data_IF_277668022909
#
_entry.id   IF_277668022909
#
_cell.length_a   1.000
_cell.length_b   1.000
_cell.length_c   1.000
_cell.angle_alpha   90.00
_cell.angle_beta   90.00
_cell.angle_gamma   90.00
#
_symmetry.space_group_name_H-M   'P 1'
#
loop_
_entity.id
_entity.type
_entity.pdbx_description
1 polymer ?
#
# COMPACT_ATOMS: atom_id res chain seq x y z
N UNK A 1 14.25 -8.62 -24.15
CA UNK A 1 14.64 -8.56 -22.89
C UNK A 1 14.58 -7.60 -22.26
N UNK A 2 13.40 -7.52 -21.18
CA UNK A 2 12.67 -6.51 -20.37
C UNK A 2 13.99 -6.18 -19.82
N UNK A 3 14.40 -4.79 -20.05
CA UNK A 3 14.82 -3.53 -19.27
C UNK A 3 14.97 -3.92 -17.90
N UNK A 4 16.36 -4.24 -16.94
CA UNK A 4 16.08 -5.06 -15.24
C UNK A 4 15.95 -3.71 -14.79
N UNK A 5 15.65 -2.48 -15.17
CA UNK A 5 15.75 -1.16 -14.97
C UNK A 5 14.15 -0.54 -14.31
N UNK A 6 14.19 -0.23 -13.35
CA UNK A 6 12.95 0.23 -12.53
C UNK A 6 13.09 1.48 -12.87
N UNK A 7 11.87 1.80 -13.22
CA UNK A 7 11.08 3.03 -12.94
C UNK A 7 9.92 3.84 -12.71
N UNK A 8 10.05 5.17 -12.47
CA UNK A 8 8.71 5.65 -11.54
C UNK A 8 7.76 5.15 -12.16
N UNK A 9 7.15 5.27 -13.04
CA UNK A 9 5.57 4.34 -13.41
C UNK A 9 5.65 2.76 -12.79
N UNK A 10 6.64 2.20 -13.21
CA UNK A 10 6.67 0.85 -12.69
C UNK A 10 6.23 0.82 -10.40
N UNK A 11 6.77 2.14 -9.99
CA UNK A 11 7.44 1.93 -8.63
C UNK A 11 5.25 2.74 -8.05
N UNK A 12 5.40 3.52 -8.67
CA UNK A 12 3.73 3.95 -8.85
C UNK A 12 2.89 2.76 -9.15
N UNK A 13 3.02 1.84 -10.23
CA UNK A 13 1.77 0.35 -10.21
C UNK A 13 2.06 -0.67 -8.81
N UNK A 14 3.09 -0.70 -8.51
CA UNK A 14 3.15 -1.08 -7.38
C UNK A 14 3.07 -0.71 -5.94
N UNK A 15 2.47 0.50 -6.03
CA UNK A 15 1.94 1.71 -4.86
C UNK A 15 0.68 1.31 -5.35
N UNK A 16 0.11 1.55 -6.21
CA UNK A 16 -1.35 1.31 -6.18
C UNK A 16 -1.52 -0.54 -6.11
N UNK A 17 -1.34 -1.26 -6.09
CA UNK A 17 -1.33 -2.49 -6.18
C UNK A 17 -1.84 -2.72 -4.20
N UNK A 18 -0.67 -2.55 -3.62
CA UNK A 18 -0.46 -2.15 -2.84
C UNK A 18 -2.18 -1.38 -2.11
N UNK A 19 -2.17 -0.68 -2.15
CA UNK A 19 -3.75 0.02 -1.86
C UNK A 19 -4.76 -0.31 -2.39
N UNK A 20 -4.50 -1.21 -3.83
CA UNK A 20 -5.83 -2.36 -4.29
C UNK A 20 -6.35 -3.36 -3.01
N UNK A 21 -4.83 -3.96 -2.75
CA UNK A 21 -4.94 -5.01 -1.93
C UNK A 21 -5.53 -4.58 -0.40
N UNK A 22 -5.03 -3.41 -0.05
CA UNK A 22 -5.53 -3.19 1.42
C UNK A 22 -6.94 -2.85 1.30
N UNK A 23 -7.45 -1.84 0.40
CA UNK A 23 -8.49 -1.47 0.01
C UNK A 23 -9.94 -3.02 0.46
N UNK A 24 -9.40 -3.74 -0.38
CA UNK A 24 -10.23 -4.71 -0.52
C UNK A 24 -10.08 -5.86 0.89
N UNK A 25 -9.22 -6.29 1.50
CA UNK A 25 -8.93 -6.68 2.86
C UNK A 25 -9.78 -5.87 3.95
N UNK A 26 -9.83 -4.52 4.11
CA UNK A 26 -10.58 -3.88 4.47
C UNK A 26 -12.37 -3.86 4.25
N UNK A 27 -12.28 -3.16 3.31
CA UNK A 27 -13.87 -3.53 2.86
C UNK A 27 -14.38 -4.91 2.78
N UNK A 28 -14.34 -5.84 2.78
CA UNK A 28 -14.23 -7.35 3.04
C UNK A 28 -14.61 -7.60 4.53
N UNK A 29 -13.47 -7.27 5.37
CA UNK A 29 -14.09 -7.80 6.64
C UNK A 29 -14.66 -6.57 7.93
N UNK A 30 -15.08 -5.49 6.94
CA UNK A 30 -15.90 -4.12 7.09
C UNK A 30 -16.79 -5.06 7.22
N UNK A 31 -17.44 -5.43 6.15
CA UNK A 31 -18.83 -6.11 6.11
C UNK A 31 -19.10 -7.56 7.01
N UNK A 32 -18.08 -8.42 7.23
CA UNK A 32 -18.18 -9.17 8.12
C UNK A 32 -18.37 -9.52 9.70
N UNK A 33 -17.50 -8.18 9.53
CA UNK A 33 -17.46 -8.13 11.51
C UNK A 33 -18.60 -7.30 11.91
N UNK A 34 -18.93 -8.26 13.36
CA UNK A 34 -20.20 -8.11 14.03
C UNK A 34 -20.46 -6.68 14.87
N UNK A 35 -18.96 -6.63 15.29
CA UNK A 35 -18.09 -5.42 16.51
C UNK A 35 -18.37 -4.01 15.21
N UNK A 36 -19.31 -3.39 15.83
CA UNK A 36 -19.02 -1.92 15.39
C UNK A 36 -18.32 -1.13 15.46
N UNK A 37 -17.49 -1.18 16.51
CA UNK A 37 -15.87 -0.42 16.61
C UNK A 37 -14.84 -0.91 15.27
N UNK A 38 -14.88 -1.99 15.28
CA UNK A 38 -13.85 -2.78 14.18
C UNK A 38 -14.54 -2.57 12.90
N UNK A 39 -16.19 -2.30 12.50
CA UNK A 39 -16.28 -2.03 11.30
C UNK A 39 -16.71 -0.68 10.96
N UNK A 40 -16.18 0.25 12.09
CA UNK A 40 -15.75 1.86 11.94
C UNK A 40 -14.50 1.73 11.62
N UNK A 41 -13.49 1.19 11.92
CA UNK A 41 -12.23 1.23 11.77
C UNK A 41 -12.06 0.33 10.10
N UNK A 42 -12.42 -0.48 9.85
CA UNK A 42 -12.23 -0.78 8.96
C UNK A 42 -12.69 -0.42 8.01
N UNK A 43 -13.79 0.60 7.49
CA UNK A 43 -14.15 1.31 6.44
C UNK A 43 -14.20 2.30 6.37
N UNK A 44 -12.95 3.03 7.53
CA UNK A 44 -12.88 4.19 7.65
C UNK A 44 -11.31 3.91 6.65
N UNK A 45 -10.02 2.89 6.79
CA UNK A 45 -9.36 2.52 6.27
C UNK A 45 -9.44 1.79 5.22
N UNK A 46 -10.14 1.36 4.61
CA UNK A 46 -10.45 1.19 2.92
C UNK A 46 -10.62 2.07 2.35
N UNK A 47 -11.72 3.16 3.14
CA UNK A 47 -11.97 4.90 2.29
C UNK A 47 -10.50 5.36 1.95
N UNK A 48 -9.83 5.42 3.25
CA UNK A 48 -8.29 6.09 2.98
C UNK A 48 -7.55 5.27 1.86
N UNK A 49 -7.27 3.93 1.87
CA UNK A 49 -6.80 3.08 0.76
C UNK A 49 -7.11 3.45 -0.66
N UNK A 50 -8.36 3.59 -0.39
CA UNK A 50 -8.75 4.07 -2.08
C UNK A 50 -8.25 5.36 -2.66
N UNK A 51 -8.75 6.30 -1.18
CA UNK A 51 -7.93 7.68 -1.90
C UNK A 51 -6.07 7.77 -2.11
N UNK A 52 -5.48 6.71 -1.16
CA UNK A 52 -4.53 6.70 -1.55
C UNK A 52 -4.24 6.14 -2.86
N UNK A 53 -4.74 4.81 -3.38
CA UNK A 53 -4.70 4.59 -4.28
C UNK A 53 -5.17 5.82 -5.75
N UNK A 54 -6.13 6.27 -5.25
CA UNK A 54 -6.42 7.44 -6.28
C UNK A 54 -5.19 8.66 -6.49
N UNK A 55 -4.61 8.93 -4.96
CA UNK A 55 -3.53 9.42 -5.77
C UNK A 55 -2.55 8.98 -6.11
N UNK A 56 -1.90 7.45 -6.02
CA UNK A 56 -0.91 7.03 -7.08
C UNK A 56 -1.42 6.95 -8.61
N UNK A 57 -2.73 6.52 -8.71
CA UNK A 57 -3.20 7.25 -9.85
C UNK A 57 -2.92 7.86 -11.07
N UNK A 58 -3.07 9.48 -10.10
CA UNK A 58 -2.97 10.84 -10.49
C UNK A 58 -1.34 11.10 -10.98
N UNK A 59 -0.80 10.28 -9.95
CA UNK A 59 0.61 11.02 -10.28
C UNK A 59 1.15 10.02 -11.23
N UNK A 60 0.83 9.10 -11.37
CA UNK A 60 1.13 8.11 -12.63
C UNK A 60 0.77 8.75 -13.78
N UNK A 61 -0.52 9.21 -13.96
CA UNK A 61 -1.08 10.18 -15.05
C UNK A 61 -0.59 11.04 -15.15
N UNK A 62 -0.51 12.02 -14.21
CA UNK A 62 0.39 13.37 -14.49
C UNK A 62 2.37 13.03 -14.96
N UNK A 63 2.66 12.08 -14.61
CA UNK A 63 3.94 11.85 -15.08
C UNK A 63 4.12 11.34 -16.22
N UNK A 64 2.81 10.36 -16.94
CA UNK A 64 3.27 10.05 -18.49
C UNK A 64 2.53 11.32 -19.41
N UNK A 65 1.93 12.39 -18.61
CA UNK A 65 1.96 13.23 -19.55
C UNK A 65 2.70 14.36 -19.73
N UNK A 66 3.67 14.55 -18.39
CA UNK A 66 4.67 15.14 -19.01
C UNK A 66 5.93 15.03 -20.40
N UNK A 67 5.80 13.79 -20.88
CA UNK A 67 5.62 13.30 -21.88
C UNK A 67 7.76 13.12 -21.60
N UNK A 68 8.12 12.69 -20.52
CA UNK A 68 9.77 12.14 -20.00
C UNK A 68 10.14 11.25 -20.63
N UNK A 69 10.47 11.29 -22.03
CA UNK A 69 11.61 10.21 -23.03
C UNK A 69 12.52 9.61 -21.98
N UNK A 70 12.62 10.39 -20.81
CA UNK A 70 14.30 9.77 -20.45
C UNK A 70 13.31 9.49 -18.81
N UNK A 71 13.09 7.84 -18.72
CA UNK A 71 12.25 7.55 -17.06
C UNK A 71 13.87 7.76 -16.66
N UNK A 72 13.90 8.22 -15.04
CA UNK A 72 14.61 7.86 -14.33
C UNK A 72 14.93 6.59 -13.68
N UNK A 73 15.42 5.59 -14.19
CA UNK A 73 15.89 4.47 -13.85
C UNK A 73 16.73 4.45 -12.89
N UNK A 74 16.07 3.39 -11.74
CA UNK A 74 16.95 2.94 -10.79
C UNK A 74 17.75 1.90 -11.42
N UNK A 75 19.05 2.44 -11.09
CA UNK A 75 20.47 2.18 -11.58
C UNK A 75 21.25 0.86 -11.24
N UNK A 76 20.40 0.16 -9.85
CA UNK A 76 20.87 -0.81 -9.19
C UNK A 76 19.81 -2.00 -9.64
N UNK A 77 19.60 -2.84 -10.13
CA UNK A 77 18.74 -4.12 -10.35
C UNK A 77 18.27 -5.16 -8.84
N UNK A 78 19.31 -4.67 -7.65
CA UNK A 78 19.27 -5.59 -6.58
C UNK A 78 18.06 -4.63 -5.93
N UNK A 79 17.90 -3.21 -6.37
CA UNK A 79 16.59 -2.81 -6.06
C UNK A 79 15.37 -2.67 -6.28
N UNK A 80 14.93 -2.89 -7.47
CA UNK A 80 13.95 -3.92 -7.97
C UNK A 80 14.22 -4.90 -7.94
N UNK A 81 14.60 -6.16 -7.43
CA UNK A 81 14.12 -7.48 -7.06
C UNK A 81 13.74 -7.09 -5.52
N UNK A 82 14.76 -6.18 -4.85
CA UNK A 82 14.03 -6.24 -2.90
C UNK A 82 12.39 -5.51 -3.33
N UNK A 83 11.93 -4.43 -4.19
CA UNK A 83 10.87 -3.71 -3.94
C UNK A 83 9.94 -4.78 -4.48
N UNK A 84 10.52 -5.54 -5.50
CA UNK A 84 9.37 -6.23 -6.36
C UNK A 84 9.03 -7.46 -5.39
N UNK A 85 9.78 -8.24 -4.20
CA UNK A 85 9.40 -9.03 -3.60
C UNK A 85 8.80 -8.65 -2.54
N UNK A 86 8.66 -7.15 -1.92
CA UNK A 86 8.03 -6.57 -1.03
C UNK A 86 6.42 -6.58 -1.32
N UNK A 87 6.07 -6.25 -2.46
CA UNK A 87 4.84 -6.38 -3.19
C UNK A 87 4.35 -7.95 -3.66
N UNK A 88 5.21 -8.43 -3.56
CA UNK A 88 4.78 -9.94 -4.10
C UNK A 88 4.54 -10.88 -3.04
N UNK A 89 5.51 -10.83 -1.80
CA UNK A 89 4.93 -11.69 -0.63
C UNK A 89 4.82 -10.96 0.75
N UNK A 90 4.97 -9.73 1.28
CA UNK A 90 4.96 -8.95 2.41
C UNK A 90 3.89 -8.02 2.65
N UNK A 91 3.64 -7.35 1.10
CA UNK A 91 2.76 -6.85 2.03
C UNK A 91 1.20 -7.15 1.13
N UNK A 92 -0.50 -6.84 2.03
CA UNK A 92 -1.22 -7.40 1.78
C UNK A 92 -1.47 -8.84 1.34
N UNK A 93 -2.44 -9.60 1.83
CA UNK A 93 -1.96 -10.66 0.99
C UNK A 93 -3.24 -10.24 0.00
N UNK A 94 -2.86 -11.23 -1.03
CA UNK A 94 -3.10 -11.40 -2.32
C UNK A 94 -4.86 -12.22 -2.85
N UNK A 95 -4.84 -12.74 -1.55
CA UNK A 95 -5.95 -14.06 -1.70
C UNK A 95 -7.26 -13.31 -2.97
N UNK A 96 -7.51 -14.15 -3.57
CA UNK A 96 -9.09 -14.13 -3.78
C UNK A 96 -9.79 -13.99 -2.74
N UNK A 97 -11.48 -13.18 -2.89
CA UNK A 97 -12.43 -12.67 -2.03
C UNK A 97 -12.38 -13.83 -1.08
N UNK A 98 -12.85 -15.12 -1.44
CA UNK A 98 -13.14 -16.28 -0.39
C UNK A 98 -11.92 -16.39 0.13
N UNK A 99 -10.90 -16.32 0.27
CA UNK A 99 -9.72 -16.59 0.83
C UNK A 99 -9.62 -15.44 1.95
N UNK A 100 -10.42 -14.02 1.56
CA UNK A 100 -10.39 -12.87 2.68
C UNK A 100 -11.42 -12.95 3.24
N UNK A 101 -12.28 -13.71 2.71
CA UNK A 101 -14.03 -13.57 3.67
C UNK A 101 -13.21 -14.84 4.78
N UNK A 102 -12.69 -16.15 4.30
CA UNK A 102 -12.47 -17.08 5.81
C UNK A 102 -11.55 -16.46 6.36
N UNK A 103 -10.63 -15.36 6.59
CA UNK A 103 -9.82 -15.18 7.66
C UNK A 103 -10.34 -14.62 9.21
N UNK A 104 -10.19 -15.59 10.07
CA UNK A 104 -10.24 -14.60 11.14
C UNK A 104 -10.24 -13.50 11.62
N UNK A 105 -11.25 -12.83 12.48
CA UNK A 105 -10.69 -11.74 12.86
C UNK A 105 -9.14 -11.13 13.54
N UNK A 106 -8.57 -11.94 14.62
CA UNK A 106 -7.43 -12.07 14.95
C UNK A 106 -5.91 -12.20 14.03
N UNK A 107 -6.53 -12.99 12.95
CA UNK A 107 -5.47 -12.84 11.70
C UNK A 107 -5.72 -12.09 10.94
N UNK A 108 -6.78 -11.18 10.27
CA UNK A 108 -6.66 -10.30 9.67
C UNK A 108 -6.13 -9.05 10.42
N UNK A 109 -6.70 -8.81 11.47
CA UNK A 109 -5.62 -7.44 11.95
C UNK A 109 -4.43 -8.16 12.11
N UNK A 110 -3.70 -9.27 12.85
CA UNK A 110 -2.30 -9.48 12.62
C UNK A 110 -1.31 -9.19 11.16
N UNK A 111 -2.44 -9.44 10.26
CA UNK A 111 -1.95 -9.41 8.91
C UNK A 111 -1.57 -8.00 8.43
N UNK A 112 -3.37 -6.94 8.78
CA UNK A 112 -3.39 -5.92 8.25
C UNK A 112 -2.01 -4.89 9.19
N UNK A 113 -1.96 -4.99 10.52
CA UNK A 113 -0.60 -4.57 11.23
C UNK A 113 0.73 -5.17 10.73
N UNK A 114 0.84 -6.55 10.41
CA UNK A 114 2.47 -6.30 9.34
C UNK A 114 2.01 -5.16 8.64
N UNK A 115 1.29 -5.54 7.42
CA UNK A 115 1.39 -4.84 5.92
C UNK A 115 0.94 -3.31 5.80
N UNK A 116 0.58 -2.57 7.11
CA UNK A 116 0.99 -1.18 7.82
C UNK A 116 2.76 -0.97 7.49
N UNK A 117 3.09 -1.74 8.17
CA UNK A 117 4.26 -1.36 8.76
C UNK A 117 5.47 -1.87 7.28
N UNK A 118 5.05 -2.87 6.33
CA UNK A 118 6.06 -3.17 4.96
C UNK A 118 5.55 -1.83 4.02
N UNK A 119 4.27 -1.20 4.02
CA UNK A 119 3.75 -0.28 3.34
C UNK A 119 4.54 0.86 3.74
N UNK A 120 4.61 1.00 5.36
CA UNK A 120 5.62 2.22 5.30
C UNK A 120 6.90 1.99 4.86
N UNK A 121 7.22 0.80 4.95
CA UNK A 121 9.16 0.51 4.68
C UNK A 121 9.15 0.84 3.73
N UNK A 122 8.32 0.32 2.43
CA UNK A 122 8.58 0.53 1.37
C UNK A 122 8.45 2.32 0.87
N UNK A 123 7.89 2.59 1.47
CA UNK A 123 7.25 3.97 0.68
C UNK A 123 8.32 5.03 1.03
N UNK A 124 9.13 4.38 2.65
CA UNK A 124 10.14 5.30 2.67
C UNK A 124 11.31 4.60 1.85
N UNK A 125 11.57 3.60 1.30
CA UNK A 125 12.71 3.01 0.54
C UNK A 125 12.53 3.61 -1.19
N UNK A 126 11.22 4.44 -1.16
CA UNK A 126 10.81 5.01 -2.35
C UNK A 126 11.37 6.42 -2.31
N UNK A 127 11.50 6.90 -1.37
CA UNK A 127 11.91 8.39 -1.17
C UNK A 127 12.91 8.99 -1.76
N UNK A 128 13.80 8.39 -1.48
CA UNK A 128 15.26 8.28 -2.27
C UNK A 128 15.33 8.97 -3.98
N UNK A 129 14.48 7.92 -4.87
CA UNK A 129 14.67 7.82 -5.74
C UNK A 129 13.04 9.14 -6.31
N UNK A 130 12.22 10.30 -5.58
CA UNK A 130 11.62 10.79 -6.27
C UNK A 130 11.90 12.41 -5.57
N UNK A 131 11.97 13.32 -6.10
CA UNK A 131 11.49 14.81 -6.04
C UNK A 131 10.75 15.24 -6.14
N UNK A 132 10.28 16.67 -5.72
CA UNK A 132 9.52 17.47 -5.70
C UNK A 132 7.67 16.41 -5.10
N UNK A 133 6.96 16.67 -5.76
CA UNK A 133 5.04 16.30 -5.41
C UNK A 133 5.00 15.16 -5.05
N UNK A 134 5.66 14.21 -5.68
CA UNK A 134 5.86 12.77 -5.48
C UNK A 134 6.44 12.59 -3.70
N UNK A 135 7.59 13.33 -4.04
CA UNK A 135 8.25 13.14 -2.52
C UNK A 135 7.40 13.32 -1.12
N UNK A 136 6.69 14.73 -1.54
CA UNK A 136 5.86 14.80 -0.54
C UNK A 136 4.54 14.47 -0.26
N UNK A 137 3.81 14.15 -1.68
CA UNK A 137 2.87 12.35 -1.14
C UNK A 137 3.44 11.28 -0.70
N UNK A 138 4.67 10.85 -0.93
CA UNK A 138 4.75 9.92 -0.06
C UNK A 138 5.62 10.06 1.31
N UNK A 139 5.77 10.85 1.79
CA UNK A 139 6.28 11.64 3.02
C UNK A 139 4.48 11.53 3.98
N UNK A 140 3.49 12.24 3.40
CA UNK A 140 2.42 12.76 4.03
C UNK A 140 1.83 11.30 3.96
N UNK A 141 1.58 9.89 2.85
CA UNK A 141 0.86 9.18 2.70
C UNK A 141 1.57 8.07 3.72
N UNK A 142 2.69 8.24 4.74
CA UNK A 142 4.26 7.45 5.15
C UNK A 142 3.03 7.55 6.95
N UNK A 143 2.91 9.00 6.92
CA UNK A 143 2.31 9.69 8.25
C UNK A 143 1.13 9.06 8.29
N UNK A 144 0.04 8.92 7.24
CA UNK A 144 -1.56 8.69 7.52
C UNK A 144 -1.16 6.39 7.47
N UNK A 145 -0.05 6.25 6.79
CA UNK A 145 -0.45 4.85 7.65
C UNK A 145 0.22 4.42 9.10
N UNK A 146 0.95 5.06 9.07
CA UNK A 146 1.66 5.50 10.94
C UNK A 146 0.08 5.34 11.52
N UNK A 147 -1.24 6.42 11.31
CA UNK A 147 -1.96 6.32 11.82
C UNK A 147 -3.26 4.96 11.26
N UNK A 148 -3.17 4.52 10.49
CA UNK A 148 -3.60 3.00 10.38
C UNK A 148 -2.88 2.15 11.50
N UNK A 149 -1.41 1.79 11.30
CA UNK A 149 -0.78 1.18 12.25
C UNK A 149 -1.59 1.32 13.79
N UNK A 150 -1.35 2.82 13.93
CA UNK A 150 -1.89 2.80 15.87
C UNK A 150 -3.24 2.61 15.71
N UNK A 151 -4.10 2.70 14.58
CA UNK A 151 -5.39 2.47 15.22
C UNK A 151 -5.90 0.72 15.15
N UNK A 152 -4.56 0.18 14.55
CA UNK A 152 -5.17 -1.39 14.58
C UNK A 152 -4.42 -2.12 15.82
N UNK A 153 -3.46 -1.84 16.41
CA UNK A 153 -2.59 -1.90 17.74
C UNK A 153 -3.21 -1.85 18.79
N UNK A 154 -4.43 -0.36 18.82
CA UNK A 154 -4.89 0.15 20.10
C UNK A 154 -5.97 -0.82 19.81
N UNK A 155 -6.60 -1.41 18.42
CA UNK A 155 -8.08 -2.23 18.58
C UNK A 155 -7.48 -3.26 19.24
N UNK A 156 -6.60 -4.76 18.65
CA UNK A 156 -5.80 -5.47 19.48
C UNK A 156 -5.90 -5.47 20.66
N UNK A 157 -5.37 -4.49 20.87
CA UNK A 157 -4.54 -4.36 22.55
C UNK A 157 -5.97 -4.47 23.35
N UNK A 158 -7.00 -3.64 23.16
CA UNK A 158 -8.24 -3.71 23.86
C UNK A 158 -9.24 -5.71 23.67
N UNK A 159 -8.88 -6.43 23.03
CA UNK A 159 -9.19 -7.66 22.51
C UNK A 159 -8.34 -8.08 24.13
#
# INVERSE_FOLDING_TARGET
>A
MLSDKFNVIEMLEMAKEIEDRGYRLYSTHAKKTDDPKLKKIFNKLASDEKDHYNTFDKLEKDYKEKDQKDYDYLEKVEVHDYLQSFVQFEVFPRGETEELEDMETVEVLDRAIQSEKDSILLYRELIPYNEGETKEVLERLIEEEKEHYISLVNYKKEL
#
